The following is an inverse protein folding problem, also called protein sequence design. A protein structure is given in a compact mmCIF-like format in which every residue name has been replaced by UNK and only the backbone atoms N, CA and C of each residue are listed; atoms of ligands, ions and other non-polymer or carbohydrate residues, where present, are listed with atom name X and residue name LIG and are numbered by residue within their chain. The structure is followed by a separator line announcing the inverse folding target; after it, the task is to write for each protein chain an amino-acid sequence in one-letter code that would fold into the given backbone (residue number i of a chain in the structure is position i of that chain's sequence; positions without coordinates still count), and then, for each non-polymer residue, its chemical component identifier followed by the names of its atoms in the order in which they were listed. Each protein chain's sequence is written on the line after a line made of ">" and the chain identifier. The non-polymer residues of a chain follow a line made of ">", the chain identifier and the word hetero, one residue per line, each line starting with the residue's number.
data_IF_633455361099
#
_entry.id   IF_633455361099
#
_cell.length_a   1.000
_cell.length_b   1.000
_cell.length_c   1.000
_cell.angle_alpha   90.00
_cell.angle_beta   90.00
_cell.angle_gamma   90.00
#
_symmetry.space_group_name_H-M   'P 1'
#
loop_
_entity.id
_entity.type
_entity.pdbx_description
1 polymer ?
#
# COMPACT_ATOMS: atom_id res chain seq x y z
N UNK A 1 23.67 -46.50 -5.35
CA UNK A 1 24.54 -46.32 -3.96
C UNK A 1 25.00 -44.90 -4.42
N UNK A 2 24.52 -44.15 -3.87
CA UNK A 2 24.70 -42.58 -3.69
C UNK A 2 25.90 -42.22 -3.65
N UNK A 3 26.55 -40.82 -3.86
CA UNK A 3 27.87 -40.13 -2.76
C UNK A 3 26.78 -38.79 -3.41
N UNK A 4 26.32 -37.81 -2.33
CA UNK A 4 26.11 -36.84 -2.26
C UNK A 4 26.91 -35.36 -2.24
N UNK A 5 27.35 -34.51 -2.93
CA UNK A 5 28.43 -34.07 -2.79
C UNK A 5 28.09 -33.14 -1.51
N UNK A 6 28.78 -32.75 -0.64
CA UNK A 6 28.94 -32.20 0.89
C UNK A 6 28.80 -30.93 0.58
N UNK A 7 27.57 -29.90 1.06
CA UNK A 7 27.35 -28.69 1.15
C UNK A 7 28.86 -28.59 2.75
N UNK A 8 29.24 -27.30 1.83
CA UNK A 8 29.63 -26.40 3.12
C UNK A 8 29.07 -25.49 3.82
N UNK A 9 28.42 -26.25 5.11
CA UNK A 9 27.59 -25.04 6.21
C UNK A 9 28.52 -24.22 6.82
N UNK A 10 27.93 -22.86 5.94
CA UNK A 10 28.48 -21.63 6.45
C UNK A 10 27.92 -21.21 8.20
N UNK A 11 28.32 -21.44 9.13
CA UNK A 11 27.46 -20.69 10.13
C UNK A 11 27.66 -19.64 10.54
N UNK A 12 26.11 -19.07 10.89
CA UNK A 12 25.89 -17.57 11.19
C UNK A 12 26.43 -17.14 12.09
N UNK A 13 26.87 -15.61 11.90
CA UNK A 13 27.85 -14.91 13.12
C UNK A 13 27.51 -14.56 14.57
N UNK A 14 27.96 -15.14 15.67
CA UNK A 14 27.50 -14.66 17.28
C UNK A 14 27.96 -13.41 17.39
N UNK A 15 26.60 -13.04 17.93
CA UNK A 15 26.67 -11.40 18.20
C UNK A 15 26.99 -11.36 20.09
N UNK A 16 27.70 -10.72 20.36
CA UNK A 16 28.46 -10.45 21.82
C UNK A 16 27.41 -10.07 22.45
N UNK A 17 27.45 -10.57 23.91
CA UNK A 17 26.51 -10.09 25.04
C UNK A 17 26.58 -9.01 25.23
N UNK A 18 25.74 -7.75 25.11
CA UNK A 18 25.43 -6.51 25.91
C UNK A 18 25.83 -6.61 27.28
N UNK A 19 26.27 -5.56 27.79
CA UNK A 19 26.81 -5.54 29.40
C UNK A 19 25.07 -4.49 29.96
N UNK A 20 24.49 -5.16 31.02
CA UNK A 20 23.18 -5.16 31.63
C UNK A 20 24.03 -3.63 32.60
N UNK A 21 22.79 -2.34 32.44
CA UNK A 21 22.36 -1.61 33.06
C UNK A 21 20.85 -1.68 33.26
N UNK A 22 21.24 -1.07 34.96
CA UNK A 22 20.23 -1.65 35.91
C UNK A 22 18.96 -0.34 35.76
N UNK A 23 17.92 -0.86 36.45
CA UNK A 23 16.68 -0.26 36.61
C UNK A 23 16.88 1.06 37.94
N UNK A 24 16.14 2.17 38.15
CA UNK A 24 16.03 2.75 38.44
C UNK A 24 14.76 3.35 38.70
N UNK A 25 14.02 3.43 39.72
CA UNK A 25 12.42 3.64 40.34
C UNK A 25 13.02 4.75 40.81
N UNK A 26 12.38 5.96 40.68
CA UNK A 26 11.20 6.69 41.99
C UNK A 26 9.93 7.60 41.18
N UNK A 27 9.12 7.52 41.62
CA UNK A 27 8.09 8.91 42.18
C UNK A 27 7.72 9.93 40.69
N UNK A 28 6.18 10.22 40.78
CA UNK A 28 5.68 11.32 40.14
C UNK A 28 5.85 12.05 40.56
N UNK A 29 5.35 13.15 40.12
CA UNK A 29 4.65 14.52 40.44
C UNK A 29 3.87 15.38 39.24
N UNK A 30 2.31 15.35 39.40
CA UNK A 30 1.99 15.93 38.63
C UNK A 30 2.20 17.76 38.53
N UNK A 31 2.01 18.31 37.89
CA UNK A 31 2.09 19.63 37.30
C UNK A 31 1.54 20.35 35.67
N UNK A 32 0.19 20.52 35.52
CA UNK A 32 -0.46 21.42 34.55
C UNK A 32 0.21 21.54 33.45
N UNK A 33 -0.80 21.75 32.40
CA UNK A 33 -0.82 22.22 31.33
C UNK A 33 -0.76 23.70 31.31
N UNK A 34 0.60 23.86 30.00
CA UNK A 34 0.54 25.04 29.51
C UNK A 34 1.03 24.49 27.76
N UNK A 35 0.18 25.43 26.70
CA UNK A 35 0.54 25.63 25.50
C UNK A 35 1.32 26.00 25.11
N UNK A 36 2.55 25.34 24.42
CA UNK A 36 3.15 25.54 23.54
C UNK A 36 3.01 25.49 22.14
N UNK A 37 2.87 27.00 21.64
CA UNK A 37 2.58 27.05 20.11
C UNK A 37 3.47 26.42 19.32
N UNK A 38 2.94 25.26 18.31
CA UNK A 38 3.89 24.97 17.21
C UNK A 38 3.76 25.43 16.03
N UNK A 39 5.46 25.87 16.15
CA UNK A 39 5.87 26.30 15.20
C UNK A 39 5.28 26.22 13.49
N UNK A 40 5.08 26.66 12.64
CA UNK A 40 4.37 25.94 11.74
C UNK A 40 5.60 25.22 10.38
N UNK A 41 5.12 24.15 10.10
CA UNK A 41 6.11 23.04 9.66
C UNK A 41 6.20 23.44 8.22
N UNK A 42 8.07 23.15 8.29
CA UNK A 42 8.85 24.05 7.33
C UNK A 42 8.00 23.00 5.68
N UNK A 43 7.51 23.91 4.97
CA UNK A 43 7.11 23.21 3.69
C UNK A 43 8.08 22.73 3.08
N UNK A 44 8.00 21.36 2.57
CA UNK A 44 9.21 20.76 1.66
C UNK A 44 9.47 21.95 0.09
N UNK A 45 10.64 22.34 0.43
CA UNK A 45 10.73 22.74 -0.84
C UNK A 45 10.80 21.91 -2.19
N UNK A 46 9.56 22.28 -2.95
CA UNK A 46 9.35 21.35 -4.19
C UNK A 46 10.48 21.86 -5.32
N UNK A 47 11.97 21.06 -4.96
CA UNK A 47 12.77 21.01 -5.96
C UNK A 47 12.67 21.48 -7.49
N UNK A 48 12.35 22.05 -8.00
CA UNK A 48 12.30 21.04 -9.45
C UNK A 48 13.95 20.55 -10.46
N UNK A 49 13.61 19.24 -10.18
CA UNK A 49 14.62 18.49 -10.38
C UNK A 49 14.86 18.65 -11.62
N UNK A 50 15.86 19.02 -12.49
CA UNK A 50 15.97 18.70 -14.01
C UNK A 50 15.80 16.85 -14.65
N UNK A 51 16.57 16.70 -15.85
CA UNK A 51 16.50 15.77 -16.25
C UNK A 51 17.11 15.33 -15.21
N UNK A 52 16.61 13.77 -14.91
CA UNK A 52 17.23 13.32 -13.69
C UNK A 52 17.75 11.98 -14.52
N UNK A 53 19.29 11.69 -14.20
CA UNK A 53 19.75 10.78 -14.82
C UNK A 53 19.74 9.57 -14.25
N UNK A 54 20.09 8.60 -15.18
CA UNK A 54 19.88 6.95 -14.90
C UNK A 54 21.32 6.57 -13.75
N UNK A 55 20.02 6.10 -12.36
CA UNK A 55 20.96 5.07 -11.43
C UNK A 55 22.37 4.68 -11.74
N UNK A 56 23.27 4.35 -11.27
CA UNK A 56 24.68 3.12 -11.53
C UNK A 56 24.02 2.34 -11.60
N UNK A 57 24.36 1.37 -12.68
CA UNK A 57 24.63 0.04 -12.92
C UNK A 57 22.80 -0.17 -13.49
N UNK A 58 21.98 0.89 -13.80
CA UNK A 58 20.38 0.80 -14.09
C UNK A 58 20.09 -0.35 -15.30
N UNK A 59 20.97 0.09 -16.39
CA UNK A 59 20.69 -0.45 -17.14
C UNK A 59 20.80 -2.17 -17.26
N UNK A 60 21.86 -3.02 -16.55
CA UNK A 60 22.66 -4.28 -16.06
C UNK A 60 21.21 -4.63 -15.12
N UNK A 61 20.97 -3.95 -14.44
CA UNK A 61 19.83 -4.57 -12.83
C UNK A 61 19.11 -4.63 -13.71
N UNK A 62 18.49 -3.69 -14.76
CA UNK A 62 16.74 -3.66 -15.63
C UNK A 62 17.10 -5.19 -16.01
N UNK A 63 17.70 -5.18 -17.35
CA UNK A 63 18.30 -6.51 -17.70
C UNK A 63 17.68 -7.78 -16.80
N UNK A 64 18.52 -7.42 -15.76
CA UNK A 64 18.63 -9.07 -14.99
C UNK A 64 17.22 -9.65 -13.93
N UNK A 65 16.40 -7.81 -13.60
CA UNK A 65 15.14 -8.15 -13.44
C UNK A 65 14.26 -8.11 -14.39
N UNK A 66 14.55 -8.25 -15.57
CA UNK A 66 13.51 -8.38 -16.70
C UNK A 66 13.40 -9.82 -17.16
N UNK A 67 14.44 -10.50 -17.00
CA UNK A 67 14.94 -11.83 -17.23
C UNK A 67 14.64 -13.24 -15.71
N UNK A 68 15.13 -12.68 -14.96
CA UNK A 68 14.21 -12.94 -13.73
C UNK A 68 12.46 -12.53 -13.83
N UNK A 69 11.80 -12.08 -13.77
CA UNK A 69 10.66 -11.88 -14.30
C UNK A 69 10.26 -12.56 -15.43
N UNK A 70 10.85 -12.55 -16.38
CA UNK A 70 10.14 -13.81 -17.21
C UNK A 70 10.39 -15.03 -16.64
N UNK A 71 11.15 -15.74 -16.00
CA UNK A 71 11.12 -17.14 -15.57
C UNK A 71 9.88 -17.45 -14.23
N UNK A 72 9.69 -15.99 -13.25
CA UNK A 72 8.97 -16.27 -12.64
C UNK A 72 7.96 -15.42 -12.28
N UNK A 73 6.32 -15.75 -12.44
CA UNK A 73 5.26 -14.55 -11.89
C UNK A 73 5.36 -14.27 -10.31
N UNK A 74 5.09 -13.02 -10.16
CA UNK A 74 4.42 -12.97 -8.52
C UNK A 74 3.03 -12.61 -8.56
N UNK A 75 2.20 -12.96 -7.00
CA UNK A 75 1.23 -13.19 -7.10
C UNK A 75 0.04 -12.08 -7.67
N UNK A 76 1.09 -10.43 -7.50
CA UNK A 76 0.25 -9.95 -7.70
C UNK A 76 0.11 -9.20 -9.23
N UNK A 77 0.54 -10.00 -10.21
CA UNK A 77 0.26 -10.13 -12.14
C UNK A 77 -0.94 -10.49 -12.01
N UNK A 78 -1.41 -11.51 -11.26
CA UNK A 78 -2.91 -12.36 -11.47
C UNK A 78 -3.83 -11.74 -10.19
N UNK A 79 -3.22 -11.31 -8.96
CA UNK A 79 -4.17 -11.00 -8.24
C UNK A 79 -3.97 -9.92 -7.17
N UNK A 80 -3.60 -8.97 -8.27
CA UNK A 80 -3.00 -7.33 -8.10
C UNK A 80 -4.51 -6.73 -7.61
N UNK A 81 -4.74 -5.74 -7.02
CA UNK A 81 -5.60 -5.05 -6.59
C UNK A 81 -6.76 -4.53 -7.52
N UNK A 82 -6.08 -4.28 -9.20
CA UNK A 82 -7.24 -3.68 -9.83
C UNK A 82 -7.52 -5.07 -10.77
N UNK A 83 -7.17 -6.12 -10.50
CA UNK A 83 -7.85 -7.57 -11.13
C UNK A 83 -9.21 -7.91 -10.04
N UNK A 84 -9.66 -7.31 -9.12
CA UNK A 84 -9.92 -8.09 -8.13
C UNK A 84 -11.94 -7.24 -8.21
N UNK A 85 -11.88 -6.53 -9.17
CA UNK A 85 -13.34 -5.67 -9.20
C UNK A 85 -14.01 -6.74 -10.62
N UNK A 86 -14.97 -6.71 -10.24
CA UNK A 86 -16.24 -7.25 -10.86
C UNK A 86 -16.23 -6.46 -12.66
N UNK A 87 -15.98 -7.01 -13.17
CA UNK A 87 -15.76 -5.91 -14.88
C UNK A 87 -17.45 -6.03 -15.41
N UNK A 88 -18.72 -6.68 -14.91
CA UNK A 88 -19.68 -6.32 -15.48
C UNK A 88 -20.70 -5.08 -14.54
N UNK A 89 -20.04 -5.06 -13.52
CA UNK A 89 -20.02 -3.75 -12.35
C UNK A 89 -20.42 -2.64 -12.80
N UNK A 90 -21.37 -1.52 -12.50
CA UNK A 90 -20.91 -0.12 -13.14
C UNK A 90 -19.73 0.53 -13.16
N UNK A 91 -19.05 1.42 -13.44
CA UNK A 91 -17.94 2.22 -13.25
C UNK A 91 -17.50 2.69 -11.98
N UNK A 92 -18.46 2.90 -11.55
CA UNK A 92 -18.77 3.66 -9.91
C UNK A 92 -18.70 2.79 -8.86
N UNK A 93 -19.63 1.83 -9.20
CA UNK A 93 -19.03 0.49 -8.15
C UNK A 93 -18.08 -0.13 -8.13
N UNK A 94 -17.29 -0.36 -9.49
CA UNK A 94 -16.11 -1.23 -10.07
C UNK A 94 -14.96 0.15 -9.29
N UNK A 95 -14.63 0.99 -9.52
CA UNK A 95 -14.39 1.97 -8.59
C UNK A 95 -14.30 1.71 -6.75
N UNK A 96 -15.12 1.96 -6.39
CA UNK A 96 -15.84 1.29 -4.92
C UNK A 96 -14.64 0.33 -4.65
N UNK A 97 -15.69 -1.07 -5.30
CA UNK A 97 -15.00 -2.77 -5.15
C UNK A 97 -13.16 -2.40 -5.41
N UNK A 98 -12.61 -1.52 -6.18
CA UNK A 98 -10.98 -1.18 -6.21
C UNK A 98 -10.57 -1.02 -5.01
N UNK A 99 -11.75 0.08 -3.89
CA UNK A 99 -11.06 0.77 -2.78
C UNK A 99 -11.23 0.18 -1.86
N UNK A 100 -12.21 -1.14 -1.95
CA UNK A 100 -12.43 -1.79 -0.83
C UNK A 100 -11.10 -3.13 -1.17
N UNK A 101 -11.03 -3.21 -2.18
CA UNK A 101 -9.69 -4.37 -2.55
C UNK A 101 -7.88 -3.62 -2.03
N UNK A 102 -8.39 -2.26 -2.41
CA UNK A 102 -6.96 -1.39 -1.89
C UNK A 102 -7.00 -1.71 -0.44
N UNK A 103 -7.89 -0.90 0.55
CA UNK A 103 -8.14 -0.44 2.02
C UNK A 103 -7.27 -2.30 2.62
N UNK A 104 -8.53 -3.42 2.02
CA UNK A 104 -7.66 -4.98 2.38
C UNK A 104 -6.78 -5.41 2.11
N UNK A 105 -5.82 -4.31 1.05
CA UNK A 105 -4.58 -4.90 0.92
C UNK A 105 -3.28 -5.06 1.72
N UNK A 106 -3.68 -3.67 2.87
CA UNK A 106 -2.46 -3.41 3.72
C UNK A 106 -1.90 -4.36 4.44
N UNK A 107 -0.56 -4.45 4.63
CA UNK A 107 0.00 -5.83 5.68
C UNK A 107 -0.52 -7.17 5.13
N UNK A 108 -1.44 -7.14 3.96
CA UNK A 108 -1.68 -9.07 3.91
C UNK A 108 -1.27 -9.25 2.47
N UNK A 109 -1.41 -10.35 2.26
CA UNK A 109 -0.79 -11.14 1.16
C UNK A 109 -2.27 -11.05 -0.04
N UNK A 110 -1.35 -11.32 -1.45
CA UNK A 110 -2.46 -10.29 -2.26
C UNK A 110 -3.14 -12.11 -2.00
N UNK A 111 -2.72 -13.47 -2.05
CA UNK A 111 -4.25 -14.49 -2.10
C UNK A 111 -5.41 -14.20 -1.07
N UNK A 112 -4.84 -13.74 -0.14
CA UNK A 112 -5.69 -13.37 1.05
C UNK A 112 -6.19 -12.51 0.90
N UNK A 113 -6.24 -11.26 0.25
CA UNK A 113 -6.85 -9.94 0.12
C UNK A 113 -8.26 -10.52 -1.56
N UNK A 114 -7.55 -11.18 -2.61
CA UNK A 114 -8.38 -12.12 -3.60
C UNK A 114 -9.18 -13.05 -2.62
N UNK A 115 -8.87 -13.82 -2.03
CA UNK A 115 -9.93 -14.50 -1.46
C UNK A 115 -11.35 -14.07 -0.70
N UNK A 116 -10.44 -12.76 0.32
CA UNK A 116 -11.66 -11.78 0.86
C UNK A 116 -12.20 -11.41 -0.07
N UNK A 117 -11.66 -10.30 -1.20
CA UNK A 117 -12.60 -10.04 -2.24
C UNK A 117 -13.83 -10.97 -2.68
N UNK A 118 -13.47 -12.12 -2.96
CA UNK A 118 -13.91 -13.20 -3.65
C UNK A 118 -15.19 -13.38 -2.84
N UNK A 119 -14.91 -13.55 -1.50
CA UNK A 119 -15.93 -13.75 -0.64
C UNK A 119 -17.41 -13.06 -0.55
N UNK A 120 -16.66 -11.76 -0.61
CA UNK A 120 -17.43 -10.70 -0.62
C UNK A 120 -18.29 -10.05 -1.94
N UNK A 121 -17.71 -10.71 -3.34
CA UNK A 121 -18.30 -10.59 -4.62
C UNK A 121 -19.71 -12.07 -4.36
N UNK A 122 -19.06 -13.00 -3.84
CA UNK A 122 -20.08 -13.99 -3.79
C UNK A 122 -21.09 -14.07 -2.83
N UNK A 123 -21.35 -13.03 -1.08
CA UNK A 123 -21.98 -12.70 -0.57
C UNK A 123 -23.22 -11.88 -1.44
N UNK A 124 -22.67 -11.10 -1.89
CA UNK A 124 -23.62 -9.94 -2.29
C UNK A 124 -23.98 -10.09 -3.83
N UNK A 125 -23.67 -11.67 -4.58
CA UNK A 125 -24.07 -11.88 -5.91
C UNK A 125 -25.46 -11.61 -6.14
N UNK A 126 -26.65 -12.56 -5.37
CA UNK A 126 -27.67 -12.04 -4.96
C UNK A 126 -28.03 -10.84 -4.75
N UNK A 127 -27.54 -9.85 -4.28
CA UNK A 127 -28.34 -8.73 -3.45
C UNK A 127 -28.08 -7.54 -4.79
N UNK A 128 -27.79 -7.52 -5.61
CA UNK A 128 -27.06 -6.57 -6.78
C UNK A 128 -25.55 -6.05 -6.61
N UNK A 129 -24.83 -6.93 -5.89
CA UNK A 129 -23.70 -6.98 -6.25
C UNK A 129 -22.79 -6.15 -4.98
N UNK A 130 -21.36 -6.33 -5.00
CA UNK A 130 -20.93 -5.54 -3.78
C UNK A 130 -20.82 -3.86 -4.39
N UNK A 131 -21.94 -3.01 -3.73
CA UNK A 131 -21.91 -1.54 -3.63
C UNK A 131 -21.58 -1.31 -2.52
N UNK A 132 -21.88 0.31 -2.29
CA UNK A 132 -21.14 1.03 -0.96
C UNK A 132 -22.94 0.50 -0.59
N UNK A 133 -24.28 1.23 -0.97
CA UNK A 133 -25.29 0.59 -0.47
C UNK A 133 -25.13 -0.84 0.45
N UNK A 134 -25.00 -1.98 -0.08
CA UNK A 134 -25.03 -3.02 0.19
C UNK A 134 -23.83 -3.34 1.51
N UNK A 135 -22.51 -2.81 1.46
CA UNK A 135 -21.58 -2.90 2.39
C UNK A 135 -22.23 -2.04 3.63
N UNK A 136 -22.93 -0.79 3.40
CA UNK A 136 -23.23 0.25 4.54
C UNK A 136 -24.38 -0.43 5.17
N UNK A 137 -24.91 -1.32 5.15
CA UNK A 137 -26.31 -2.30 5.34
C UNK A 137 -26.00 -3.38 5.90
N UNK A 138 -24.59 -4.02 5.73
CA UNK A 138 -24.15 -4.88 6.32
C UNK A 138 -23.23 -4.97 8.15
N UNK A 139 -23.97 -6.05 8.42
CA UNK A 139 -23.55 -6.13 10.05
C UNK A 139 -22.30 -6.47 9.76
N UNK A 140 -21.44 -5.65 10.78
CA UNK A 140 -20.24 -5.64 11.17
C UNK A 140 -19.71 -7.36 11.48
N UNK A 141 -20.54 -7.88 11.81
CA UNK A 141 -20.28 -9.59 12.28
C UNK A 141 -19.90 -10.15 11.33
N UNK A 142 -20.84 -9.95 10.43
CA UNK A 142 -21.32 -10.70 8.74
C UNK A 142 -20.11 -10.68 7.99
N UNK A 143 -19.36 -9.25 8.20
CA UNK A 143 -18.19 -8.52 7.42
C UNK A 143 -17.30 -9.16 7.79
N UNK A 144 -16.56 -8.72 9.19
CA UNK A 144 -15.81 -9.73 9.49
C UNK A 144 -15.63 -11.13 9.12
N UNK A 145 -16.42 -11.58 9.28
CA UNK A 145 -16.56 -13.42 9.03
C UNK A 145 -15.88 -13.47 7.35
N UNK A 146 -16.51 -12.22 6.27
CA UNK A 146 -15.82 -12.83 5.12
C UNK A 146 -14.89 -12.45 4.72
N UNK A 147 -14.05 -11.12 5.61
CA UNK A 147 -12.88 -10.87 5.43
C UNK A 147 -12.02 -11.18 6.43
N UNK A 148 -11.97 -12.45 7.44
CA UNK A 148 -11.57 -12.78 8.57
C UNK A 148 -9.71 -13.22 8.40
N UNK A 149 -9.56 -13.60 6.67
CA UNK A 149 -8.35 -14.43 6.61
C UNK A 149 -7.29 -12.88 6.23
N UNK A 150 -7.77 -11.29 6.41
CA UNK A 150 -7.56 -10.59 5.99
C UNK A 150 -6.61 -9.85 7.46
N UNK A 151 -5.17 -9.60 7.31
CA UNK A 151 -4.35 -8.82 8.68
C UNK A 151 -5.32 -7.37 8.84
N UNK A 152 -5.71 -7.65 10.69
CA UNK A 152 -5.95 -6.75 10.96
C UNK A 152 -7.45 -6.61 11.03
N UNK A 153 -8.50 -7.37 10.60
CA UNK A 153 -9.80 -7.09 9.92
C UNK A 153 -10.51 -6.48 10.84
N UNK A 154 -10.35 -6.50 12.03
CA UNK A 154 -11.78 -6.01 12.88
C UNK A 154 -11.59 -4.58 12.50
N UNK A 155 -10.32 -4.19 12.62
CA UNK A 155 -10.26 -2.47 12.39
C UNK A 155 -10.39 -2.41 10.91
N UNK A 156 -10.02 -3.18 9.86
CA UNK A 156 -10.70 -2.88 8.42
C UNK A 156 -12.39 -2.87 8.18
N UNK A 157 -12.73 -3.96 8.96
CA UNK A 157 -14.53 -3.94 8.49
C UNK A 157 -14.96 -2.90 9.25
N UNK A 158 -14.71 -2.41 10.29
CA UNK A 158 -15.55 -1.08 11.00
C UNK A 158 -15.20 -0.06 9.98
N UNK A 159 -13.49 0.15 9.76
CA UNK A 159 -13.07 1.09 8.11
C UNK A 159 -14.24 1.57 7.25
N UNK A 160 -14.56 -0.87 6.45
CA UNK A 160 -14.92 -0.23 5.72
C UNK A 160 -16.92 0.49 5.08
N UNK A 161 -17.62 -0.44 6.67
CA UNK A 161 -18.63 0.12 6.96
C UNK A 161 -18.72 1.76 6.69
N UNK A 162 -17.59 2.33 7.69
CA UNK A 162 -17.84 3.65 7.89
C UNK A 162 -17.16 4.88 6.03
N UNK A 163 -16.51 4.14 5.67
CA UNK A 163 -16.84 4.88 4.18
C UNK A 163 -17.46 4.22 3.16
N UNK A 164 -17.77 3.15 3.18
CA UNK A 164 -18.96 2.53 2.49
C UNK A 164 -20.35 4.29 2.85
N UNK A 165 -20.88 4.30 3.79
CA UNK A 165 -21.82 5.26 4.63
C UNK A 165 -20.62 6.91 4.60
N UNK A 166 -19.57 7.13 4.38
CA UNK A 166 -19.00 8.61 4.52
C UNK A 166 -19.13 8.59 3.03
N UNK A 167 -18.86 7.90 2.11
CA UNK A 167 -18.91 8.13 1.05
C UNK A 167 -20.55 8.39 0.24
N UNK A 168 -21.56 7.51 0.62
CA UNK A 168 -23.24 8.28 0.48
C UNK A 168 -23.75 9.59 1.02
N UNK A 169 -23.27 9.92 2.13
CA UNK A 169 -23.57 10.99 2.79
C UNK A 169 -22.34 12.39 2.55
N UNK A 170 -21.08 12.26 2.14
CA UNK A 170 -20.16 13.35 1.74
C UNK A 170 -19.51 13.37 0.50
N UNK A 171 -19.75 12.51 -0.20
CA UNK A 171 -19.22 12.14 -1.78
C UNK A 171 -20.58 11.71 -2.84
N UNK A 172 -21.84 11.81 -2.28
CA UNK A 172 -23.18 11.85 -2.89
C UNK A 172 -22.67 10.20 -3.70
N UNK A 173 -22.37 9.22 -2.92
CA UNK A 173 -22.05 7.89 -3.72
C UNK A 173 -20.62 7.79 -4.88
N UNK A 174 -19.71 8.78 -4.50
CA UNK A 174 -19.16 8.61 -5.92
C UNK A 174 -17.33 8.26 -4.85
N UNK A 175 -16.63 7.56 -5.33
CA UNK A 175 -15.42 7.62 -4.99
C UNK A 175 -14.77 9.03 -5.66
N UNK A 176 -14.11 9.86 -4.44
CA UNK A 176 -13.56 10.91 -3.99
C UNK A 176 -12.08 10.16 -5.77
N UNK A 177 -11.70 11.50 -6.42
CA UNK A 177 -10.70 11.52 -7.74
C UNK A 177 -10.19 12.36 -7.35
N UNK A 178 -9.76 13.09 -6.07
CA UNK A 178 -8.57 13.95 -5.28
C UNK A 178 -7.64 12.88 -4.37
N UNK A 179 -6.45 13.44 -4.07
CA UNK A 179 -5.54 13.12 -2.96
C UNK A 179 -5.94 13.35 -1.90
N UNK A 180 -6.60 14.75 -1.40
CA UNK A 180 -7.49 15.19 -0.49
C UNK A 180 -8.76 14.71 -0.17
N UNK A 181 -9.43 14.16 -0.73
CA UNK A 181 -10.66 13.53 -0.66
C UNK A 181 -10.16 12.25 -0.13
N UNK A 182 -9.73 11.38 -0.51
CA UNK A 182 -9.21 9.86 -0.47
C UNK A 182 -8.47 9.87 0.64
N UNK A 183 -7.55 11.03 0.80
CA UNK A 183 -6.95 10.74 2.54
C UNK A 183 -8.02 11.05 3.57
N UNK A 184 -9.02 11.81 3.46
CA UNK A 184 -10.22 11.91 4.58
C UNK A 184 -11.24 10.81 5.02
N UNK A 185 -10.81 9.64 4.01
CA UNK A 185 -11.34 8.27 4.10
C UNK A 185 -10.60 7.56 5.43
N UNK A 186 -11.63 7.18 6.49
CA UNK A 186 -10.57 6.14 7.51
C UNK A 186 -9.97 4.92 6.85
N UNK A 187 -8.69 4.91 7.46
CA UNK A 187 -7.90 3.59 7.37
C UNK A 187 -7.22 3.95 5.38
N UNK A 188 -7.73 4.79 4.44
CA UNK A 188 -6.93 5.61 3.48
C UNK A 188 -5.67 6.04 3.75
N UNK A 189 -4.53 5.69 3.22
CA UNK A 189 -2.91 6.25 3.67
C UNK A 189 -2.60 7.14 2.05
N UNK A 190 -1.94 7.77 1.91
CA UNK A 190 -1.51 8.06 0.55
C UNK A 190 -1.60 7.10 -0.38
N UNK A 191 -0.31 5.98 -0.20
CA UNK A 191 0.26 5.52 -1.20
C UNK A 191 -1.22 4.54 -1.79
N UNK A 192 -2.28 4.49 -0.88
CA UNK A 192 -3.67 3.99 -1.56
C UNK A 192 -4.02 4.93 -2.07
N UNK A 193 -4.60 6.06 -1.83
CA UNK A 193 -5.09 7.24 -2.65
C UNK A 193 -4.42 7.11 -4.11
N UNK A 194 -3.29 7.14 -4.16
CA UNK A 194 -2.54 7.34 -5.16
C UNK A 194 -2.90 6.03 -6.22
N UNK A 195 -3.41 5.19 -5.75
CA UNK A 195 -3.48 3.78 -6.57
C UNK A 195 -4.99 3.84 -7.08
N UNK A 196 -5.64 4.63 -6.19
CA UNK A 196 -7.10 4.46 -6.38
C UNK A 196 -7.05 5.34 -7.78
N UNK A 197 -6.27 6.99 -7.49
CA UNK A 197 -6.26 7.64 -8.29
C UNK A 197 -6.26 7.38 -9.78
N UNK A 198 -4.79 6.57 -10.10
CA UNK A 198 -4.29 6.35 -11.11
C UNK A 198 -5.32 4.65 -11.86
N UNK A 199 -5.52 3.75 -10.95
CA UNK A 199 -6.37 3.30 -11.93
C UNK A 199 -7.74 3.18 -11.73
N UNK A 200 -8.32 3.43 -10.10
CA UNK A 200 -10.07 3.84 -10.78
C UNK A 200 -10.30 4.83 -11.76
N UNK A 201 -9.36 6.16 -11.36
CA UNK A 201 -9.82 7.05 -12.18
C UNK A 201 -8.99 7.78 -13.85
N UNK A 202 -7.97 6.59 -13.77
CA UNK A 202 -7.12 6.66 -15.15
C UNK A 202 -6.21 8.19 -14.74
N UNK A 203 -5.77 8.82 -13.51
CA UNK A 203 -5.39 9.88 -13.21
C UNK A 203 -3.80 9.29 -13.72
N UNK A 204 -3.25 8.96 -14.33
CA UNK A 204 -1.60 8.77 -14.57
C UNK A 204 -0.88 10.32 -13.81
N UNK A 205 -1.14 11.55 -13.99
CA UNK A 205 -0.68 12.26 -13.31
C UNK A 205 -0.47 12.26 -11.28
N UNK A 206 -1.04 11.42 -10.91
CA UNK A 206 -0.99 11.20 -9.25
C UNK A 206 0.22 10.87 -8.81
N UNK A 207 1.05 10.46 -9.99
CA UNK A 207 2.64 10.07 -9.50
C UNK A 207 2.82 8.33 -9.20
N UNK A 208 3.89 8.02 -8.70
CA UNK A 208 3.73 5.99 -8.46
C UNK A 208 3.80 6.01 -7.18
N UNK A 209 3.02 4.97 -7.16
CA UNK A 209 2.80 4.50 -5.45
C UNK A 209 4.45 3.84 -4.51
N UNK A 210 5.02 4.05 -4.53
CA UNK A 210 6.52 3.25 -4.17
C UNK A 210 6.16 2.54 -2.39
N UNK A 211 6.45 1.81 -2.59
CA UNK A 211 6.59 0.83 -1.17
C UNK A 211 7.61 0.64 -0.64
N UNK A 212 7.80 0.52 0.28
CA UNK A 212 9.09 0.70 1.65
C UNK A 212 10.05 -0.35 0.96
N UNK A 213 9.40 -1.66 0.37
CA UNK A 213 10.21 -2.61 -0.27
C UNK A 213 11.11 -2.15 -1.35
N UNK A 214 10.31 -0.93 -2.11
CA UNK A 214 11.39 -0.96 -3.20
C UNK A 214 12.37 0.46 -2.97
N UNK A 215 12.03 1.14 -1.88
CA UNK A 215 13.04 2.31 -1.12
C UNK A 215 14.26 1.08 -0.55
N UNK A 216 13.88 -0.04 0.15
CA UNK A 216 15.00 -0.81 1.01
C UNK A 216 15.65 -1.37 -0.28
N UNK A 217 15.25 -1.57 -1.58
CA UNK A 217 15.49 -2.51 -2.67
C UNK A 217 16.36 -1.39 -3.32
N UNK A 218 16.19 0.17 -3.68
CA UNK A 218 16.56 0.76 -4.14
C UNK A 218 18.23 1.09 -3.27
N UNK A 219 17.83 1.56 -2.30
CA UNK A 219 19.21 1.44 -0.87
C UNK A 219 19.71 0.47 -1.14
N UNK A 220 19.63 -0.84 -1.26
CA UNK A 220 20.47 -2.03 -1.16
C UNK A 220 21.70 -1.90 -3.01
N UNK A 221 21.06 -0.89 -3.95
CA UNK A 221 21.10 -0.99 -5.16
C UNK A 221 22.48 0.35 -5.29
N UNK A 222 22.31 1.06 -4.26
CA UNK A 222 22.79 2.93 -3.91
C UNK A 222 21.95 3.24 -5.10
N UNK A 223 21.25 3.03 -4.90
CA UNK A 223 20.33 4.27 -6.12
C UNK A 223 19.58 5.31 -5.60
N UNK A 224 19.66 5.62 -4.35
CA UNK A 224 19.19 6.81 -3.30
C UNK A 224 20.10 6.95 -2.24
N UNK A 225 20.61 8.26 -2.84
CA UNK A 225 21.22 8.95 -1.77
C UNK A 225 20.79 9.00 -0.13
N UNK A 226 19.69 8.68 0.30
CA UNK A 226 19.66 8.70 1.77
C UNK A 226 18.45 7.76 2.17
N UNK A 227 18.59 6.87 3.22
CA UNK A 227 17.74 5.96 4.03
C UNK A 227 16.87 6.52 4.38
N UNK A 228 16.30 7.57 4.24
CA UNK A 228 14.84 8.34 4.35
C UNK A 228 13.57 8.21 3.30
N UNK A 229 12.38 7.23 3.71
CA UNK A 229 11.48 6.97 3.39
C UNK A 229 10.45 8.54 1.96
N UNK A 230 10.74 9.77 2.68
CA UNK A 230 10.09 10.38 1.47
C UNK A 230 11.04 10.40 0.03
N UNK A 231 12.27 10.42 0.12
CA UNK A 231 13.23 10.75 -1.50
C UNK A 231 12.50 9.98 -2.18
N UNK A 232 11.99 8.59 -2.24
CA UNK A 232 12.47 7.74 -3.25
C UNK A 232 10.80 7.91 -4.64
N UNK A 233 10.03 8.47 -3.59
CA UNK A 233 9.04 9.15 -4.55
C UNK A 233 9.08 9.80 -5.41
N UNK A 234 10.19 10.88 -5.04
CA UNK A 234 10.56 11.75 -6.41
C UNK A 234 11.43 11.26 -7.16
N UNK A 235 12.32 10.60 -6.83
CA UNK A 235 13.33 9.55 -7.85
C UNK A 235 12.74 8.93 -8.75
N UNK A 236 11.67 8.02 -8.71
CA UNK A 236 11.10 6.96 -9.70
C UNK A 236 10.17 8.00 -10.65
N UNK A 237 9.73 8.98 -10.27
CA UNK A 237 8.22 9.64 -10.82
C UNK A 237 9.38 10.28 -12.22
N UNK A 238 9.97 11.06 -12.11
CA UNK A 238 10.77 11.66 -12.56
C UNK A 238 11.56 10.57 -14.20
N UNK A 239 12.06 9.67 -13.69
CA UNK A 239 12.88 8.44 -14.67
C UNK A 239 11.56 7.82 -15.86
N UNK A 240 10.80 8.05 -15.50
CA UNK A 240 9.51 7.41 -16.42
C UNK A 240 8.89 8.23 -17.70
N UNK A 241 9.88 9.57 -17.83
CA UNK A 241 8.96 10.60 -18.98
C UNK A 241 9.79 10.32 -20.39
N UNK A 242 10.33 9.08 -20.71
CA UNK A 242 11.89 9.37 -21.65
C UNK A 242 11.44 8.05 -22.42
N UNK A 243 10.36 7.68 -22.54
CA UNK A 243 10.40 6.38 -23.66
C UNK A 243 8.67 7.04 -24.57
N UNK A 244 8.88 8.26 -24.88
CA UNK A 244 7.57 8.27 -26.01
C UNK A 244 8.31 8.52 -27.16
N UNK A 245 8.02 7.44 -28.30
CA UNK A 245 8.63 7.91 -30.04
C UNK A 245 7.74 5.90 -30.32
N UNK A 246 7.47 6.55 -32.06
CA UNK A 246 6.07 7.80 -32.34
C UNK A 246 5.33 6.86 -32.59
#
# INVERSE_FOLDING_TARGET
>A
MRRSPRLLSIAPPTVPPGEGSKPAETKGDKADCEASEEKPGRRGRTQKDGPMEKPRDFDEVWAIVTELRAIRDAPVDTMGCHMLTDSEAEPEDRRFQLLVAVMLSSQTKDQENAKAMHNLHAYFKGKGGLTRKNLAGMEEKELDAQIRGVGFHNTKTRNLIRVANLLEDRFHGKVPDTMEGLLSLPGVGPKMAVLVMEVGHGRRDAGICVDTHVHRIAAMLGWTKDASRRHCHHLITSTGHSCRDP
#
